data_IF_850094264434
#
_entry.id   IF_850094264434
#
_cell.length_a   1.000
_cell.length_b   1.000
_cell.length_c   1.000
_cell.angle_alpha   90.00
_cell.angle_beta   90.00
_cell.angle_gamma   90.00
#
_symmetry.space_group_name_H-M   'P 1'
#
loop_
_entity.id
_entity.type
_entity.pdbx_description
1 polymer ?
#
# COMPACT_ATOMS: atom_id res chain seq x y z
N UNK A 1 7.30 -15.80 5.95
CA UNK A 1 7.13 -14.65 5.21
C UNK A 1 8.19 -13.44 6.35
N UNK A 2 8.09 -12.79 7.86
CA UNK A 2 7.80 -12.46 8.91
C UNK A 2 9.17 -12.51 9.43
N UNK A 3 9.62 -13.39 10.07
CA UNK A 3 11.43 -13.90 10.32
C UNK A 3 12.17 -13.49 8.92
N UNK A 4 11.76 -13.84 7.52
CA UNK A 4 12.84 -13.32 6.46
C UNK A 4 13.17 -11.92 6.36
N UNK A 5 11.83 -11.90 6.14
CA UNK A 5 11.67 -10.24 5.76
C UNK A 5 12.55 -9.34 7.12
N UNK A 6 11.94 -9.68 8.27
CA UNK A 6 12.79 -9.17 9.10
C UNK A 6 14.66 -9.03 9.23
N UNK A 7 14.45 -10.27 9.05
CA UNK A 7 16.05 -11.13 8.56
C UNK A 7 16.92 -10.14 7.55
N UNK A 8 16.27 -9.66 6.39
CA UNK A 8 16.74 -8.95 5.47
C UNK A 8 16.84 -7.83 5.57
N UNK A 9 15.92 -7.35 6.06
CA UNK A 9 16.05 -5.71 6.60
C UNK A 9 17.19 -5.30 7.72
N UNK A 10 17.36 -6.11 8.57
CA UNK A 10 18.24 -6.31 9.80
C UNK A 10 19.79 -6.14 9.27
N UNK A 11 19.73 -7.40 7.66
CA UNK A 11 21.37 -7.84 6.90
C UNK A 11 21.93 -6.48 6.39
N UNK A 12 20.71 -5.47 5.78
CA UNK A 12 21.23 -4.38 5.45
C UNK A 12 22.14 -3.53 5.96
N UNK A 13 23.21 -2.89 5.85
CA UNK A 13 23.78 -1.60 5.96
C UNK A 13 23.27 -0.76 6.19
N UNK A 14 22.52 -0.26 5.22
CA UNK A 14 21.79 1.34 5.69
C UNK A 14 20.21 0.83 4.92
N UNK A 15 19.23 0.77 5.71
CA UNK A 15 17.63 0.15 5.99
C UNK A 15 17.51 0.64 4.20
N UNK A 16 17.43 1.92 4.22
CA UNK A 16 16.49 2.01 3.17
C UNK A 16 16.95 1.87 2.11
N UNK A 17 18.55 1.58 1.38
CA UNK A 17 18.83 1.12 0.26
C UNK A 17 18.33 -0.33 0.12
N UNK A 18 18.03 -1.20 1.36
CA UNK A 18 17.95 -2.40 1.27
C UNK A 18 16.56 -2.66 1.08
N UNK A 19 15.78 -1.81 1.30
CA UNK A 19 14.67 -1.73 0.96
C UNK A 19 13.91 -1.82 -0.51
N UNK A 20 14.97 -0.45 -1.04
CA UNK A 20 14.64 -0.11 -2.93
C UNK A 20 15.21 -1.10 -3.49
N UNK A 21 15.86 -1.20 -2.84
CA UNK A 21 16.77 -2.83 -3.98
C UNK A 21 15.56 -4.09 -4.25
N UNK A 22 15.30 -4.54 -2.44
CA UNK A 22 14.50 -5.33 -2.22
C UNK A 22 13.51 -5.28 -3.37
N UNK A 23 12.39 -4.13 -2.87
CA UNK A 23 11.38 -3.45 -3.54
C UNK A 23 11.33 -3.86 -4.82
N UNK A 24 12.60 -2.86 -5.62
CA UNK A 24 12.69 -2.86 -7.20
C UNK A 24 12.95 -4.50 -7.65
N UNK A 25 13.48 -5.32 -6.74
CA UNK A 25 13.30 -6.57 -7.57
C UNK A 25 12.14 -7.52 -7.58
N UNK A 26 11.16 -7.33 -6.63
CA UNK A 26 9.98 -7.97 -6.25
C UNK A 26 9.18 -6.82 -7.10
N UNK A 27 8.78 -5.99 -7.15
CA UNK A 27 7.96 -5.16 -8.21
C UNK A 27 8.08 -5.23 -9.60
N UNK A 28 9.27 -5.40 -10.20
CA UNK A 28 9.81 -5.76 -11.34
C UNK A 28 9.65 -7.32 -12.00
N UNK A 29 9.85 -8.54 -10.84
CA UNK A 29 8.93 -9.34 -11.21
C UNK A 29 7.66 -9.33 -11.28
N UNK A 30 6.73 -9.36 -10.45
CA UNK A 30 5.85 -9.06 -10.11
C UNK A 30 5.38 -7.92 -11.65
N UNK A 31 5.55 -7.32 -12.31
CA UNK A 31 5.07 -6.51 -13.50
C UNK A 31 5.63 -7.38 -14.46
N UNK A 32 6.63 -7.91 -14.54
CA UNK A 32 7.12 -9.08 -15.95
C UNK A 32 5.90 -10.20 -15.76
N UNK A 33 5.48 -10.83 -14.00
CA UNK A 33 4.85 -11.96 -14.59
C UNK A 33 3.53 -11.81 -14.61
N UNK A 34 3.15 -10.75 -14.64
CA UNK A 34 1.51 -10.39 -14.97
C UNK A 34 1.35 -9.52 -16.65
N UNK A 35 2.66 -8.94 -16.76
CA UNK A 35 2.56 -9.00 -18.31
C UNK A 35 2.92 -10.27 -19.09
N UNK A 36 3.67 -11.37 -19.25
CA UNK A 36 3.67 -12.26 -19.56
C UNK A 36 2.08 -13.11 -19.47
N UNK A 37 1.67 -13.48 -18.50
CA UNK A 37 0.48 -13.86 -18.17
C UNK A 37 -1.05 -12.92 -19.11
N UNK A 38 -0.55 -11.77 -19.04
CA UNK A 38 -1.70 -11.00 -19.73
C UNK A 38 -1.79 -11.15 -20.83
N UNK A 39 -0.87 -11.01 -21.80
CA UNK A 39 0.09 -11.41 -22.64
C UNK A 39 -0.42 -12.31 -23.48
N UNK A 40 -0.59 -13.81 -22.98
CA UNK A 40 -1.03 -15.06 -23.39
C UNK A 40 -2.15 -14.91 -23.16
N UNK A 41 -2.85 -14.62 -22.47
CA UNK A 41 -4.79 -14.82 -22.33
C UNK A 41 -5.11 -13.97 -23.40
N UNK A 42 -4.64 -12.58 -23.41
CA UNK A 42 -5.27 -11.97 -24.15
C UNK A 42 -5.07 -12.81 -26.03
N UNK A 43 -4.40 -13.39 -25.94
CA UNK A 43 -4.45 -14.04 -27.31
C UNK A 43 -5.63 -14.65 -27.87
N UNK A 44 -6.44 -15.48 -26.74
CA UNK A 44 -7.29 -16.39 -27.07
C UNK A 44 -8.53 -15.18 -26.74
N UNK A 45 -8.72 -14.41 -25.99
CA UNK A 45 -9.30 -13.65 -25.71
C UNK A 45 -9.40 -11.90 -25.89
N UNK A 46 -9.06 -11.27 -26.49
CA UNK A 46 -8.89 -9.95 -26.94
C UNK A 46 -10.70 -8.84 -26.36
N UNK A 47 -11.24 -9.83 -26.51
CA UNK A 47 -12.77 -9.16 -26.05
C UNK A 47 -12.33 -8.27 -24.71
N UNK A 48 -11.70 -9.28 -23.41
CA UNK A 48 -11.47 -8.37 -22.33
C UNK A 48 -10.98 -7.23 -22.22
N UNK A 49 -10.05 -6.54 -23.44
CA UNK A 49 -9.37 -5.13 -23.44
C UNK A 49 -10.75 -4.51 -23.33
N UNK A 50 -11.18 -4.15 -24.56
CA UNK A 50 -13.01 -4.13 -24.49
C UNK A 50 -13.73 -4.04 -23.85
N UNK A 51 -13.88 -5.00 -22.99
CA UNK A 51 -14.94 -4.90 -21.87
C UNK A 51 -14.60 -4.34 -20.71
N UNK A 52 -12.80 -4.52 -20.30
CA UNK A 52 -12.32 -3.69 -19.09
C UNK A 52 -12.30 -2.11 -19.23
N UNK A 53 -12.00 -1.41 -21.47
CA UNK A 53 -12.55 -0.24 -21.69
C UNK A 53 -13.77 0.10 -20.72
N UNK A 54 -14.76 -0.57 -21.43
CA UNK A 54 -16.14 -0.43 -21.51
C UNK A 54 -16.39 0.23 -20.19
N UNK A 55 -16.05 -0.69 -19.21
CA UNK A 55 -16.58 -0.96 -17.75
C UNK A 55 -16.15 0.74 -17.34
N UNK A 56 -14.86 0.43 -17.75
CA UNK A 56 -13.65 2.04 -16.72
C UNK A 56 -15.01 3.19 -17.64
N UNK A 57 -15.02 3.10 -18.91
CA UNK A 57 -15.50 4.37 -19.36
C UNK A 57 -17.31 4.77 -18.95
N UNK A 58 -17.80 3.45 -18.63
CA UNK A 58 -19.15 3.66 -18.02
C UNK A 58 -19.39 3.33 -16.55
N UNK A 59 -18.02 3.73 -15.95
CA UNK A 59 -18.09 3.42 -14.61
C UNK A 59 -19.08 2.17 -14.15
N UNK A 60 -19.20 1.21 -15.14
CA UNK A 60 -19.18 -0.10 -14.74
C UNK A 60 -21.18 -0.05 -14.57
N UNK A 61 -21.90 0.93 -14.94
CA UNK A 61 -23.34 1.00 -15.73
C UNK A 61 -23.80 -0.12 -16.35
N UNK A 62 -24.89 -0.75 -15.89
CA UNK A 62 -26.22 -0.61 -14.92
C UNK A 62 -25.38 -0.57 -13.43
N UNK A 63 -24.74 -1.58 -13.47
CA UNK A 63 -24.43 -2.51 -12.15
C UNK A 63 -23.39 -1.44 -11.61
N UNK A 64 -23.39 -0.40 -11.20
CA UNK A 64 -22.31 0.45 -10.26
C UNK A 64 -22.39 -0.25 -9.02
N UNK A 65 -23.25 -0.32 -8.42
CA UNK A 65 -23.47 -1.09 -7.27
C UNK A 65 -23.62 -2.56 -7.65
N UNK A 66 -22.48 -3.12 -6.90
CA UNK A 66 -23.05 -4.91 -7.27
C UNK A 66 -24.15 -5.74 -6.84
N UNK A 67 -24.78 -6.19 -7.55
CA UNK A 67 -26.71 -7.06 -7.36
C UNK A 67 -25.85 -7.69 -5.47
N UNK A 68 -26.90 -7.63 -4.75
CA UNK A 68 -26.47 -7.97 -3.14
C UNK A 68 -26.74 -9.21 -3.46
N UNK A 69 -26.71 -10.11 -4.40
CA UNK A 69 -26.37 -12.06 -4.59
C UNK A 69 -24.85 -11.57 -4.75
N UNK A 70 -24.57 -11.08 -5.05
CA UNK A 70 -22.67 -10.99 -5.31
C UNK A 70 -22.05 -11.21 -3.96
N UNK A 71 -22.71 -11.14 -2.78
CA UNK A 71 -21.59 -10.98 -1.49
C UNK A 71 -20.67 -9.67 -1.40
N UNK A 72 -20.92 -8.91 -2.44
CA UNK A 72 -20.09 -7.55 -2.28
C UNK A 72 -20.64 -6.47 -1.47
N UNK A 73 -20.62 -6.49 -0.05
CA UNK A 73 -21.26 -5.13 0.27
C UNK A 73 -20.89 -4.10 -0.31
N UNK A 74 -21.40 -2.88 -0.08
CA UNK A 74 -20.46 -1.55 -0.29
C UNK A 74 -19.70 -1.19 0.45
N UNK A 75 -19.58 -1.74 1.68
CA UNK A 75 -18.02 -1.53 2.65
C UNK A 75 -17.29 -2.68 2.11
N UNK A 76 -17.23 -3.55 1.58
CA UNK A 76 -15.99 -4.34 0.59
C UNK A 76 -15.70 -3.48 0.15
N UNK A 77 -16.50 -3.01 -1.14
CA UNK A 77 -16.33 -1.93 -2.40
C UNK A 77 -15.50 -0.49 -1.82
N UNK A 78 -15.91 -0.24 -0.63
CA UNK A 78 -15.25 1.23 -0.33
C UNK A 78 -13.93 0.92 0.21
N UNK A 79 -13.96 -0.39 1.52
CA UNK A 79 -12.85 -0.86 1.78
C UNK A 79 -11.69 -1.45 1.07
N UNK A 80 -12.26 -2.17 -0.61
CA UNK A 80 -11.10 -2.26 -1.41
C UNK A 80 -10.69 -0.72 -2.15
N UNK A 81 -11.73 0.12 -2.61
CA UNK A 81 -11.27 1.43 -2.96
C UNK A 81 -10.12 2.08 -2.14
N UNK A 82 -10.23 2.21 -0.71
CA UNK A 82 -9.68 2.45 0.30
C UNK A 82 -7.80 1.71 0.03
N UNK A 83 -7.99 0.61 0.17
CA UNK A 83 -6.86 -0.10 -0.70
C UNK A 83 -6.17 -0.25 -1.87
N UNK A 84 -7.14 0.20 -2.57
CA UNK A 84 -6.59 0.34 -3.90
C UNK A 84 -5.39 1.09 -4.08
N UNK A 85 -4.03 0.96 -3.39
CA UNK A 85 -3.01 1.49 -3.57
C UNK A 85 -2.42 1.31 -2.42
N UNK A 86 -1.41 1.93 -1.86
CA UNK A 86 -0.82 2.31 -0.38
C UNK A 86 -1.69 3.26 0.53
N UNK A 87 -3.30 3.15 0.39
CA UNK A 87 -4.08 4.09 1.49
C UNK A 87 -3.81 3.76 3.23
N UNK A 88 -4.16 4.22 4.09
CA UNK A 88 -4.05 4.74 5.41
C UNK A 88 -2.84 4.57 5.94
N UNK A 89 -2.19 3.96 6.54
CA UNK A 89 -0.98 4.65 7.57
C UNK A 89 0.27 4.41 7.49
N UNK A 90 0.23 3.93 5.88
CA UNK A 90 1.72 3.64 5.07
C UNK A 90 1.46 5.07 4.71
N UNK A 91 0.71 5.90 4.24
CA UNK A 91 1.52 7.28 4.07
C UNK A 91 1.51 7.99 4.82
N UNK A 92 2.26 8.32 5.87
CA UNK A 92 2.58 8.79 7.07
C UNK A 92 4.07 8.47 6.99
N UNK A 93 4.41 6.85 6.47
CA UNK A 93 5.60 6.70 6.76
C UNK A 93 6.61 7.40 5.49
N UNK A 94 5.70 7.94 4.11
CA UNK A 94 6.31 8.44 2.85
C UNK A 94 7.58 9.79 3.31
N UNK A 95 7.27 10.44 4.57
CA UNK A 95 8.15 11.55 4.66
C UNK A 95 9.42 10.81 5.25
N UNK A 96 9.63 9.77 6.05
CA UNK A 96 10.51 9.30 6.30
C UNK A 96 11.47 8.24 5.14
N UNK A 97 10.88 8.10 4.52
CA UNK A 97 11.00 7.55 3.25
C UNK A 97 12.16 8.54 2.64
N UNK A 98 11.59 9.97 2.10
CA UNK A 98 12.20 10.87 1.42
C UNK A 98 13.54 11.57 2.57
N UNK A 99 12.92 11.49 3.66
CA UNK A 99 14.41 11.49 4.81
C UNK A 99 15.31 10.80 4.04
N UNK A 100 15.57 9.51 4.26
CA UNK A 100 16.34 8.26 4.31
C UNK A 100 17.01 8.58 3.16
N UNK A 101 16.20 8.15 2.10
CA UNK A 101 16.93 8.32 0.73
C UNK A 101 17.46 9.84 0.50
N UNK A 102 17.34 10.79 1.32
CA UNK A 102 18.39 12.09 1.02
C UNK A 102 17.84 12.92 0.46
N UNK A 103 16.50 12.85 -0.03
CA UNK A 103 15.84 13.87 -0.86
C UNK A 103 15.58 15.17 -0.37
N UNK A 104 15.73 16.12 -1.57
CA UNK A 104 15.60 17.50 -0.72
C UNK A 104 16.61 17.78 0.78
N UNK A 105 16.01 18.56 1.29
CA UNK A 105 16.29 18.68 2.94
C UNK A 105 17.16 17.20 3.16
N UNK A 106 16.64 15.77 3.38
CA UNK A 106 17.00 15.04 4.06
C UNK A 106 18.28 14.11 3.78
N UNK A 107 18.61 14.92 2.84
CA UNK A 107 20.33 14.91 2.75
C UNK A 107 21.26 15.75 3.66
N UNK A 108 20.50 16.36 4.45
CA UNK A 108 21.11 17.11 5.74
C UNK A 108 21.22 16.22 6.83
N UNK A 109 20.43 14.57 7.06
CA UNK A 109 19.81 14.37 8.08
C UNK A 109 20.23 12.75 7.99
N UNK A 110 21.29 12.67 8.91
CA UNK A 110 21.55 10.81 9.05
C UNK A 110 20.55 9.84 8.71
N UNK A 111 20.86 8.74 7.95
CA UNK A 111 19.95 7.75 7.91
C UNK A 111 19.86 6.26 9.04
N UNK A 112 18.77 5.85 9.01
CA UNK A 112 18.73 4.61 9.89
C UNK A 112 19.69 3.49 9.30
N UNK A 113 20.75 2.86 9.77
CA UNK A 113 21.80 1.83 9.75
C UNK A 113 21.30 0.64 10.80
N UNK A 114 22.07 -0.28 9.92
CA UNK A 114 22.22 -1.63 10.60
C UNK A 114 22.64 -1.44 12.01
N UNK A 115 22.49 -2.13 13.01
CA UNK A 115 23.35 -2.33 14.26
C UNK A 115 24.08 -3.53 14.03
N UNK A 116 24.16 -4.33 12.88
CA UNK A 116 25.18 -5.24 12.87
C UNK A 116 25.84 -5.04 11.77
N UNK A 117 25.28 -4.43 10.78
CA UNK A 117 26.44 -4.02 8.85
C UNK A 117 26.62 -2.47 8.96
N UNK A 118 25.93 -1.82 9.29
CA UNK A 118 25.60 -0.37 9.12
C UNK A 118 26.87 0.40 10.27
N UNK A 119 27.01 1.58 9.47
CA UNK A 119 28.08 2.36 10.32
C UNK A 119 26.63 3.34 10.68
N UNK A 120 27.33 3.81 12.06
CA UNK A 120 26.49 5.22 12.55
C UNK A 120 26.58 6.15 11.75
N UNK A 121 25.89 6.90 11.02
CA UNK A 121 25.49 8.57 10.65
C UNK A 121 25.05 9.39 12.21
N UNK A 122 25.73 10.58 11.85
CA UNK A 122 25.15 11.74 12.59
C UNK A 122 23.47 11.82 12.64
N UNK A 123 22.81 11.74 13.41
CA UNK A 123 21.10 12.46 13.25
C UNK A 123 20.73 13.33 13.72
N UNK A 124 20.81 14.77 12.57
CA UNK A 124 20.32 15.01 13.31
C UNK A 124 18.23 15.38 13.90
N UNK A 125 18.17 15.78 15.11
CA UNK A 125 16.93 15.71 15.80
C UNK A 125 15.94 16.73 14.92
N UNK A 126 16.35 17.51 14.34
CA UNK A 126 15.68 19.16 14.15
C UNK A 126 15.68 19.03 12.46
N UNK A 127 14.34 18.78 11.85
CA UNK A 127 14.92 18.88 10.54
C UNK A 127 15.08 19.78 9.72
N UNK A 128 16.01 20.18 8.75
CA UNK A 128 16.46 21.13 7.85
C UNK A 128 15.74 22.21 7.25
N UNK A 129 15.61 23.24 7.63
CA UNK A 129 15.00 24.58 6.43
C UNK A 129 15.86 25.21 5.69
N UNK A 130 15.35 25.39 4.74
CA UNK A 130 16.28 26.43 3.46
C UNK A 130 16.11 27.44 3.78
N UNK A 131 16.95 28.10 4.32
CA UNK A 131 17.12 29.96 3.63
C UNK A 131 16.22 30.91 2.66
N UNK A 132 15.13 31.41 3.10
CA UNK A 132 14.64 31.56 1.44
C UNK A 132 14.78 32.90 0.97
N UNK A 133 15.79 32.02 0.13
CA UNK A 133 15.86 32.96 -1.18
C UNK A 133 15.59 32.83 -2.54
N UNK A 134 15.71 33.57 -3.40
CA UNK A 134 15.67 33.70 -4.87
C UNK A 134 15.78 32.28 -5.30
N UNK A 135 17.19 31.88 -5.04
CA UNK A 135 17.71 30.73 -6.17
C UNK A 135 17.13 29.42 -5.17
N UNK A 136 17.04 29.44 -3.87
CA UNK A 136 16.36 28.09 -3.02
C UNK A 136 14.88 27.89 -3.56
N UNK A 137 14.28 28.87 -3.81
CA UNK A 137 12.66 28.98 -3.89
C UNK A 137 12.80 28.39 -5.28
N UNK A 138 13.86 28.21 -6.24
CA UNK A 138 13.77 28.06 -7.81
C UNK A 138 14.48 26.39 -7.46
N UNK A 139 15.20 26.16 -6.93
CA UNK A 139 15.84 24.75 -6.58
C UNK A 139 14.58 24.20 -6.12
N UNK A 140 13.89 24.64 -5.14
CA UNK A 140 12.87 23.99 -4.15
C UNK A 140 11.45 23.44 -5.75
N UNK A 141 11.34 24.48 -6.36
CA UNK A 141 10.01 23.91 -7.48
C UNK A 141 10.49 23.08 -8.53
N UNK A 142 12.44 23.01 -8.97
CA UNK A 142 12.39 21.60 -9.65
C UNK A 142 12.62 20.83 -8.98
N UNK A 143 13.01 20.95 -7.67
CA UNK A 143 12.96 19.65 -7.04
C UNK A 143 11.58 18.84 -6.58
N UNK A 144 10.46 19.27 -6.06
CA UNK A 144 9.39 19.25 -6.15
C UNK A 144 8.87 18.60 -7.46
N UNK A 145 9.04 19.20 -8.96
CA UNK A 145 8.77 18.71 -9.46
C UNK A 145 8.96 17.58 -10.51
N UNK A 146 10.46 17.40 -10.15
CA UNK A 146 11.23 16.12 -10.38
C UNK A 146 10.44 14.97 -9.38
N UNK A 147 10.15 15.24 -8.30
CA UNK A 147 9.67 14.26 -7.23
C UNK A 147 8.41 13.55 -7.63
N UNK A 148 7.32 14.94 -8.07
CA UNK A 148 6.03 14.41 -8.53
C UNK A 148 6.31 13.37 -9.44
N UNK A 149 7.16 13.91 -10.18
CA UNK A 149 6.97 13.48 -11.87
C UNK A 149 7.52 11.75 -11.64
N UNK A 150 8.66 11.13 -10.69
CA UNK A 150 9.09 10.43 -10.57
C UNK A 150 8.25 9.39 -9.57
N UNK A 151 7.32 9.99 -8.73
CA UNK A 151 6.19 9.38 -8.02
C UNK A 151 5.34 9.14 -9.08
N UNK A 152 4.85 9.66 -9.95
CA UNK A 152 3.81 9.54 -11.01
C UNK A 152 3.47 8.07 -11.39
N UNK A 153 5.37 8.14 -11.96
CA UNK A 153 5.41 6.83 -13.15
C UNK A 153 5.81 5.79 -12.09
N UNK A 154 6.74 5.83 -10.99
CA UNK A 154 7.06 4.68 -10.25
C UNK A 154 5.83 4.40 -9.50
N UNK A 155 4.96 5.39 -8.80
CA UNK A 155 3.59 4.59 -8.27
C UNK A 155 2.30 4.69 -8.37
N UNK A 156 2.30 6.03 -9.04
CA UNK A 156 0.53 6.09 -9.59
C UNK A 156 0.89 4.96 -10.84
N UNK A 157 1.14 5.02 -12.10
CA UNK A 157 1.00 4.66 -13.58
C UNK A 157 1.23 2.92 -13.15
N UNK A 158 2.68 2.92 -12.38
CA UNK A 158 2.65 1.39 -12.06
C UNK A 158 1.76 0.59 -11.14
N UNK A 159 0.88 1.01 -10.56
CA UNK A 159 -0.09 0.75 -9.69
C UNK A 159 -1.58 0.50 -10.64
N UNK A 160 -1.32 1.38 -11.25
CA UNK A 160 -2.46 1.72 -12.32
C UNK A 160 -2.68 0.53 -13.21
N UNK A 161 -1.65 -0.22 -13.76
CA UNK A 161 -1.00 -1.00 -14.54
C UNK A 161 -1.28 -2.46 -14.31
N UNK A 162 -0.79 -2.44 -13.31
CA UNK A 162 -0.73 -3.30 -12.05
C UNK A 162 -1.91 -4.00 -12.14
N UNK A 163 -2.49 -3.41 -11.44
CA UNK A 163 -4.08 -3.01 -10.78
C UNK A 163 -5.06 -3.98 -12.66
N UNK A 164 -4.67 -2.57 -13.89
CA UNK A 164 -5.68 -3.16 -14.92
C UNK A 164 -4.99 -4.47 -15.34
N UNK A 165 -4.36 -4.90 -15.48
CA UNK A 165 -3.21 -6.57 -16.06
C UNK A 165 -4.33 -7.34 -15.06
N UNK A 166 -4.25 -7.32 -13.68
CA UNK A 166 -4.60 -8.47 -12.56
C UNK A 166 -5.83 -8.06 -12.67
N UNK A 167 -6.38 -7.11 -12.55
CA UNK A 167 -7.85 -7.35 -13.20
C UNK A 167 -8.60 -8.31 -14.63
N UNK A 168 -7.75 -8.28 -15.30
CA UNK A 168 -7.90 -8.28 -16.88
C UNK A 168 -7.62 -9.94 -16.87
N UNK A 169 -6.52 -10.83 -16.06
CA UNK A 169 -6.34 -11.41 -15.71
C UNK A 169 -7.43 -12.66 -15.18
N UNK A 170 -8.07 -11.68 -14.07
CA UNK A 170 -9.07 -12.37 -13.17
C UNK A 170 -10.42 -12.96 -14.08
N UNK A 171 -10.55 -11.20 -15.10
CA UNK A 171 -12.12 -11.50 -16.15
C UNK A 171 -11.99 -12.85 -16.65
N UNK A 172 -10.22 -12.68 -17.89
CA UNK A 172 -10.85 -13.76 -18.89
C UNK A 172 -10.71 -14.86 -17.98
N UNK A 173 -10.24 -15.21 -17.22
CA UNK A 173 -10.32 -16.96 -15.90
C UNK A 173 -11.90 -17.17 -15.58
N UNK A 174 -12.37 -15.97 -15.41
CA UNK A 174 -13.66 -16.36 -14.49
C UNK A 174 -15.19 -15.67 -15.35
N UNK A 175 -14.74 -15.02 -16.51
CA UNK A 175 -15.86 -14.23 -17.16
C UNK A 175 -16.43 -15.16 -18.48
N UNK A 176 -16.76 -15.55 -19.01
CA UNK A 176 -16.93 -15.98 -20.78
C UNK A 176 -17.29 -14.87 -21.76
N UNK A 177 -17.37 -15.08 -23.18
CA UNK A 177 -17.20 -14.08 -23.77
C UNK A 177 -18.56 -13.26 -23.99
N UNK A 178 -19.92 -13.68 -23.01
CA UNK A 178 -20.90 -12.64 -22.98
C UNK A 178 -21.30 -11.84 -21.80
N UNK A 179 -19.71 -11.90 -21.17
CA UNK A 179 -19.48 -11.29 -19.98
C UNK A 179 -20.23 -12.04 -18.78
N UNK A 180 -20.66 -13.53 -18.58
CA UNK A 180 -21.11 -14.06 -17.93
C UNK A 180 -20.21 -14.36 -16.87
N UNK A 181 -20.80 -14.31 -15.52
CA UNK A 181 -19.51 -15.57 -14.45
C UNK A 181 -19.91 -16.77 -14.78
N UNK A 182 -18.99 -17.38 -15.14
CA UNK A 182 -18.45 -18.90 -15.50
C UNK A 182 -18.67 -20.01 -14.08
N UNK A 183 -19.42 -20.80 -14.02
CA UNK A 183 -19.61 -21.47 -12.57
C UNK A 183 -18.06 -21.84 -11.99
N UNK A 184 -16.85 -21.20 -12.49
CA UNK A 184 -15.32 -20.85 -11.19
C UNK A 184 -15.70 -19.89 -10.96
N UNK A 185 -16.46 -19.06 -11.32
CA UNK A 185 -16.36 -17.69 -10.43
C UNK A 185 -17.33 -18.09 -9.48
N UNK A 186 -18.21 -18.66 -9.32
CA UNK A 186 -19.31 -18.99 -8.08
C UNK A 186 -18.42 -20.13 -7.03
N UNK A 187 -18.09 -20.87 -7.94
CA UNK A 187 -16.98 -21.93 -6.54
C UNK A 187 -15.95 -21.31 -5.90
N UNK A 188 -14.98 -20.62 -6.61
CA UNK A 188 -13.87 -20.38 -6.30
C UNK A 188 -14.59 -19.06 -5.48
N UNK A 189 -15.41 -18.08 -5.52
CA UNK A 189 -15.81 -16.51 -5.45
C UNK A 189 -15.10 -16.62 -3.50
N UNK A 190 -15.52 -17.59 -2.58
CA UNK A 190 -15.55 -17.19 -1.31
C UNK A 190 -13.96 -16.97 -0.72
N UNK A 191 -13.76 -15.80 0.47
CA UNK A 191 -12.65 -15.48 0.57
C UNK A 191 -11.33 -15.23 -0.63
N UNK A 192 -9.96 -15.87 -0.56
CA UNK A 192 -9.00 -16.37 -1.02
C UNK A 192 -9.07 -17.15 -2.18
N UNK A 193 -10.08 -18.21 -2.03
CA UNK A 193 -10.25 -19.39 -3.30
C UNK A 193 -10.02 -19.26 -4.32
N UNK A 194 -10.76 -17.63 -5.04
CA UNK A 194 -10.44 -17.28 -6.19
C UNK A 194 -8.77 -17.59 -6.64
N UNK A 195 -7.96 -17.22 -6.15
CA UNK A 195 -6.38 -17.61 -6.09
C UNK A 195 -6.52 -18.77 -6.57
N UNK A 196 -6.48 -20.04 -5.62
CA UNK A 196 -6.66 -21.18 -6.62
C UNK A 196 -7.15 -21.61 -7.39
N UNK A 197 -8.36 -20.76 -7.60
CA UNK A 197 -9.15 -21.11 -9.16
C UNK A 197 -8.32 -20.07 -10.07
N UNK A 198 -8.36 -19.68 -10.24
CA UNK A 198 -7.13 -18.57 -11.08
C UNK A 198 -5.88 -19.76 -11.42
N UNK A 199 -5.31 -20.17 -10.23
CA UNK A 199 -4.43 -21.17 -10.71
C UNK A 199 -4.62 -22.52 -11.19
N UNK A 200 -5.52 -23.00 -11.22
CA UNK A 200 -5.99 -23.77 -11.66
C UNK A 200 -6.58 -24.07 -13.27
N UNK A 201 -7.06 -22.65 -12.97
CA UNK A 201 -7.35 -22.48 -14.47
C UNK A 201 -6.51 -22.04 -15.72
N UNK A 202 -5.46 -21.61 -15.02
CA UNK A 202 -4.08 -21.55 -15.62
C UNK A 202 -3.27 -22.85 -16.40
N UNK A 203 -3.37 -23.94 -14.95
CA UNK A 203 -2.72 -25.21 -15.16
C UNK A 203 -3.90 -25.70 -16.59
N UNK A 204 -5.18 -26.14 -16.21
CA UNK A 204 -5.51 -26.37 -17.51
C UNK A 204 -5.60 -25.89 -18.73
N UNK A 205 -4.97 -24.45 -18.76
CA UNK A 205 -4.51 -24.01 -20.66
C UNK A 205 -3.21 -24.15 -21.14
N UNK A 206 -2.17 -24.15 -20.07
CA UNK A 206 -1.15 -23.45 -20.36
C UNK A 206 -0.30 -24.38 -19.84
N UNK A 207 -0.61 -25.56 -18.21
CA UNK A 207 0.60 -26.56 -17.86
C UNK A 207 0.87 -25.62 -16.66
N UNK A 208 0.85 -26.87 -15.93
CA UNK A 208 1.59 -26.94 -14.21
C UNK A 208 2.94 -25.36 -14.00
N UNK A 209 4.14 -25.39 -15.25
CA UNK A 209 4.99 -24.09 -15.23
C UNK A 209 3.60 -22.47 -15.22
N UNK A 210 2.85 -22.79 -15.71
CA UNK A 210 1.75 -21.56 -15.43
C UNK A 210 1.53 -20.83 -14.39
N UNK A 211 1.05 -22.46 -13.86
CA UNK A 211 0.55 -22.54 -12.37
C UNK A 211 1.49 -21.66 -11.43
N UNK A 212 2.85 -22.42 -11.21
CA UNK A 212 3.49 -22.15 -10.86
C UNK A 212 4.47 -20.49 -10.76
N UNK A 213 4.51 -19.58 -12.02
CA UNK A 213 4.35 -18.57 -12.13
C UNK A 213 3.65 -17.92 -11.45
N UNK A 214 2.10 -18.04 -11.87
CA UNK A 214 1.27 -17.32 -11.03
C UNK A 214 1.62 -17.45 -9.54
N UNK A 215 1.13 -18.58 -9.05
CA UNK A 215 1.93 -18.47 -7.73
C UNK A 215 2.52 -18.43 -7.39
N UNK A 216 4.10 -18.23 -7.83
CA UNK A 216 4.88 -17.55 -7.22
C UNK A 216 4.66 -15.66 -6.95
N UNK A 217 4.37 -14.92 -8.13
CA UNK A 217 3.76 -14.06 -8.75
C UNK A 217 2.91 -13.55 -7.43
N UNK A 218 2.18 -14.32 -6.97
CA UNK A 218 0.98 -14.05 -5.65
C UNK A 218 2.10 -13.91 -4.67
N UNK A 219 3.19 -14.87 -4.34
CA UNK A 219 4.08 -15.01 -2.80
C UNK A 219 4.85 -13.54 -3.34
N UNK A 220 5.40 -12.93 -4.29
CA UNK A 220 5.78 -12.22 -4.69
C UNK A 220 5.20 -10.69 -4.16
N UNK A 221 3.51 -10.70 -4.49
CA UNK A 221 3.11 -9.72 -4.10
C UNK A 221 2.82 -9.26 -2.54
N UNK A 222 2.49 -10.54 -1.97
CA UNK A 222 2.13 -10.68 -0.58
C UNK A 222 3.55 -10.09 0.28
N UNK A 223 4.57 -10.87 -0.56
CA UNK A 223 5.66 -10.58 0.16
C UNK A 223 6.20 -9.02 0.20
N UNK A 224 6.01 -8.78 -0.89
CA UNK A 224 6.27 -6.68 -1.28
C UNK A 224 5.47 -5.90 -0.30
N UNK A 225 4.32 -6.29 -0.23
CA UNK A 225 3.26 -5.79 1.08
C UNK A 225 4.09 -6.16 2.44
N UNK A 226 3.74 -7.38 2.44
CA UNK A 226 4.79 -7.49 3.92
C UNK A 226 6.15 -6.57 4.63
N UNK A 227 7.01 -6.54 3.40
CA UNK A 227 8.31 -5.76 3.62
C UNK A 227 8.04 -4.38 4.11
N UNK A 228 6.67 -3.93 3.49
CA UNK A 228 6.39 -2.39 3.12
C UNK A 228 5.52 -2.20 4.17
N UNK A 229 4.98 -2.71 4.85
CA UNK A 229 3.95 -2.53 6.18
C UNK A 229 4.89 -2.90 7.27
N UNK A 230 5.79 -3.83 7.22
CA UNK A 230 7.02 -4.00 8.46
C UNK A 230 8.01 -2.96 8.69
N UNK A 231 8.62 -2.20 7.37
CA UNK A 231 9.22 -1.32 7.66
C UNK A 231 8.46 0.06 8.14
N UNK A 232 7.15 0.55 6.99
CA UNK A 232 6.79 1.47 7.55
C UNK A 232 6.07 1.76 8.67
N UNK A 233 5.37 0.42 9.89
CA UNK A 233 5.00 0.45 10.90
C UNK A 233 6.26 0.77 11.59
N UNK A 234 7.13 0.21 11.28
CA UNK A 234 8.60 0.30 12.56
C UNK A 234 9.15 1.77 12.44
N UNK A 235 9.05 2.23 11.47
CA UNK A 235 9.38 3.47 11.46
C UNK A 235 8.70 4.87 11.55
N UNK A 236 6.88 4.51 11.72
CA UNK A 236 6.12 5.15 12.10
C UNK A 236 6.26 5.40 13.56
N UNK A 237 6.47 3.97 14.26
CA UNK A 237 6.26 3.72 15.66
C UNK A 237 7.36 4.40 16.48
N UNK A 238 8.55 4.41 15.83
CA UNK A 238 10.28 4.33 16.03
C UNK A 238 10.08 6.35 15.94
N UNK A 239 9.74 7.01 14.86
CA UNK A 239 9.65 8.33 14.92
C UNK A 239 9.05 9.40 16.14
N UNK A 240 7.47 8.78 15.95
CA UNK A 240 6.36 9.17 17.29
C UNK A 240 7.05 8.92 18.57
N UNK A 241 7.47 7.62 18.86
CA UNK A 241 8.39 7.56 20.38
C UNK A 241 9.34 8.58 19.98
N UNK A 242 10.18 8.44 19.53
CA UNK A 242 11.44 9.55 19.88
C UNK A 242 11.21 10.51 19.69
N UNK A 243 10.28 11.32 18.77
CA UNK A 243 9.84 12.78 18.98
C UNK A 243 8.78 13.33 20.36
N UNK A 244 8.29 11.94 20.42
CA UNK A 244 7.06 12.58 21.80
C UNK A 244 7.65 12.18 23.07
N UNK A 245 8.64 11.09 22.88
CA UNK A 245 9.04 11.26 24.62
C UNK A 245 10.98 11.04 25.05
N UNK A 246 11.09 10.64 23.70
CA UNK A 246 12.65 9.92 23.73
C UNK A 246 13.35 10.82 23.43
N UNK A 247 13.12 12.42 22.88
CA UNK A 247 13.78 13.50 21.58
C UNK A 247 15.21 13.05 22.80
N UNK A 248 15.49 13.70 23.64
CA UNK A 248 17.09 14.20 24.19
C UNK A 248 17.26 12.76 24.61
N UNK A 249 16.97 11.77 24.35
CA UNK A 249 17.64 10.16 25.33
C UNK A 249 18.52 9.62 24.25
N UNK A 250 19.74 10.16 24.37
CA UNK A 250 20.77 8.90 23.66
C UNK A 250 20.92 7.90 23.53
N UNK A 251 20.38 7.08 24.78
CA UNK A 251 20.47 5.77 24.70
C UNK A 251 19.77 5.33 23.55
N UNK A 252 18.31 5.68 23.32
CA UNK A 252 17.76 5.39 22.44
C UNK A 252 17.37 5.80 21.32
N UNK A 253 18.46 5.45 20.71
CA UNK A 253 18.27 5.62 19.00
C UNK A 253 17.37 5.33 18.31
N UNK A 254 17.56 6.45 16.92
CA UNK A 254 16.39 5.97 15.69
C UNK A 254 16.37 4.55 15.47
N UNK A 255 17.63 4.11 15.34
CA UNK A 255 17.76 2.39 14.69
C UNK A 255 17.82 1.18 15.51
N UNK A 256 18.24 1.56 17.13
CA UNK A 256 17.45 1.02 18.58
C UNK A 256 16.32 0.83 18.15
N UNK A 257 15.30 1.86 17.93
CA UNK A 257 13.92 1.76 18.63
C UNK A 257 13.19 1.10 17.11
N UNK A 258 13.54 1.30 15.66
CA UNK A 258 13.27 0.92 14.66
C UNK A 258 13.49 -0.77 15.11
N UNK A 259 14.69 -1.03 15.04
CA UNK A 259 14.61 -2.94 15.43
C UNK A 259 13.87 -3.55 16.46
N UNK A 260 13.90 -2.69 17.51
CA UNK A 260 12.73 -3.24 18.62
C UNK A 260 11.27 -3.28 18.04
N UNK A 261 10.86 -2.13 17.38
CA UNK A 261 9.38 -2.14 17.23
C UNK A 261 9.30 -2.96 15.80
N UNK A 262 10.27 -3.01 14.83
CA UNK A 262 10.29 -4.89 13.41
C UNK A 262 10.38 -5.79 14.64
N UNK A 263 10.94 -6.29 15.22
CA UNK A 263 11.11 -7.38 15.79
C UNK A 263 10.05 -7.90 16.84
N UNK A 264 9.46 -6.35 17.50
CA UNK A 264 8.29 -6.89 18.08
C UNK A 264 7.22 -7.28 17.32
N UNK A 265 7.26 -6.30 16.44
CA UNK A 265 6.01 -6.77 15.23
C UNK A 265 5.80 -7.89 14.81
N UNK A 266 7.02 -8.73 14.41
CA UNK A 266 7.07 -9.61 13.86
C UNK A 266 6.88 -10.71 14.86
N UNK A 267 7.41 -10.48 16.35
CA UNK A 267 7.29 -11.40 17.52
C UNK A 267 5.85 -11.63 17.56
N UNK A 268 5.46 -10.59 17.85
CA UNK A 268 3.90 -10.21 17.91
C UNK A 268 2.67 -11.15 16.70
N UNK A 269 3.18 -10.76 15.71
CA UNK A 269 2.41 -11.61 14.65
C UNK A 269 2.86 -12.91 15.07
N UNK A 270 3.74 -13.62 14.58
CA UNK A 270 4.17 -14.46 14.72
C UNK A 270 3.38 -15.68 15.93
N UNK A 271 3.28 -14.95 17.40
CA UNK A 271 2.75 -15.04 18.28
C UNK A 271 1.13 -15.36 17.84
N UNK A 272 0.55 -14.59 17.31
CA UNK A 272 -0.91 -14.22 16.53
C UNK A 272 -1.46 -15.78 16.07
N UNK A 273 -0.44 -15.90 14.61
CA UNK A 273 -0.13 -17.19 14.33
C UNK A 273 -0.31 -17.88 14.92
N UNK A 274 0.88 -18.26 15.60
CA UNK A 274 0.77 -19.00 16.51
C UNK A 274 -0.41 -20.21 17.83
N UNK A 275 -1.47 -18.84 17.82
CA UNK A 275 -2.21 -19.20 19.21
C UNK A 275 -3.76 -19.42 18.03
N UNK A 276 -3.70 -18.53 17.37
CA UNK A 276 -4.93 -18.78 16.38
C UNK A 276 -5.01 -19.74 15.22
N UNK A 277 -3.63 -20.01 14.40
CA UNK A 277 -3.73 -20.64 13.50
C UNK A 277 -4.36 -20.50 12.28
N UNK A 278 -5.01 -21.13 11.74
CA UNK A 278 -5.52 -20.91 10.31
C UNK A 278 -7.13 -20.98 10.65
N UNK A 279 -7.66 -20.57 12.15
CA UNK A 279 -8.95 -19.71 12.19
C UNK A 279 -9.12 -18.68 11.80
N UNK A 280 -8.00 -17.59 11.32
CA UNK A 280 -7.82 -16.47 11.15
C UNK A 280 -8.17 -16.23 9.96
N UNK A 281 -9.46 -15.91 9.46
CA UNK A 281 -9.69 -15.16 8.29
C UNK A 281 -9.28 -14.26 7.96
N UNK A 282 -8.51 -14.42 6.70
CA UNK A 282 -7.62 -13.33 6.08
C UNK A 282 -8.47 -11.93 6.07
N UNK A 283 -9.26 -12.42 4.91
CA UNK A 283 -9.99 -11.32 4.41
C UNK A 283 -10.92 -10.93 5.46
N UNK A 284 -10.97 -11.22 6.59
CA UNK A 284 -11.97 -10.26 7.12
C UNK A 284 -10.64 -9.49 8.20
N UNK A 285 -9.58 -9.89 8.71
CA UNK A 285 -8.31 -8.90 9.01
C UNK A 285 -8.08 -8.00 8.00
N UNK A 286 -8.02 -8.39 6.64
CA UNK A 286 -8.40 -6.99 5.19
C UNK A 286 -9.62 -5.99 5.46
N UNK A 287 -11.24 -6.70 5.40
CA UNK A 287 -11.62 -5.71 6.20
C UNK A 287 -11.68 -4.66 6.95
N UNK A 288 -11.49 -5.49 8.03
CA UNK A 288 -10.78 -4.75 9.68
C UNK A 288 -9.99 -3.76 9.41
N UNK A 289 -8.68 -4.31 8.72
CA UNK A 289 -7.78 -2.77 8.92
C UNK A 289 -7.70 -1.96 7.62
N UNK A 290 -8.74 -2.31 6.71
CA UNK A 290 -9.17 -1.18 5.85
C UNK A 290 -9.86 -0.33 6.33
N UNK A 291 -11.18 -0.64 7.59
CA UNK A 291 -11.47 0.76 8.07
C UNK A 291 -10.72 1.29 8.82
N UNK A 292 -9.76 0.90 9.26
CA UNK A 292 -8.87 1.62 9.97
C UNK A 292 -8.30 2.80 9.61
N UNK A 293 -7.59 1.86 8.39
CA UNK A 293 -7.49 2.83 7.60
C UNK A 293 -7.99 4.23 6.65
N UNK A 294 -8.95 3.68 6.76
CA UNK A 294 -10.21 5.06 6.15
C UNK A 294 -9.90 5.86 7.48
N UNK A 295 -10.52 5.54 8.73
CA UNK A 295 -10.28 6.69 9.98
C UNK A 295 -9.09 7.30 9.95
N UNK A 296 -7.94 6.49 10.07
CA UNK A 296 -6.48 7.11 9.76
C UNK A 296 -6.47 8.20 8.57
N UNK A 297 -6.57 7.63 7.53
CA UNK A 297 -6.64 8.77 6.04
C UNK A 297 -7.76 10.31 6.62
N UNK A 298 -9.06 9.66 6.62
CA UNK A 298 -9.67 11.06 7.33
C UNK A 298 -8.92 12.28 8.07
N UNK A 299 -8.61 11.29 9.29
CA UNK A 299 -7.37 12.50 10.26
C UNK A 299 -6.33 13.17 9.61
N UNK A 300 -5.44 12.47 9.15
CA UNK A 300 -4.39 13.18 8.68
C UNK A 300 -4.53 14.00 7.48
N UNK A 301 -5.44 13.66 6.34
CA UNK A 301 -5.85 14.32 5.25
C UNK A 301 -6.14 16.16 6.33
N UNK A 302 -7.02 15.67 7.14
CA UNK A 302 -7.24 17.33 7.70
C UNK A 302 -6.90 17.83 8.13
N UNK A 303 -5.68 17.02 8.85
CA UNK A 303 -4.24 18.11 9.63
C UNK A 303 -3.66 18.26 8.86
N UNK A 304 -3.02 17.77 7.78
CA UNK A 304 -2.66 18.33 6.63
C UNK A 304 -2.73 19.51 5.68
N UNK A 305 -4.09 19.40 5.39
CA UNK A 305 -4.41 21.22 5.04
C UNK A 305 -4.60 21.72 6.23
N UNK A 306 -4.64 21.89 7.78
CA UNK A 306 -4.74 22.70 8.85
C UNK A 306 -3.31 22.86 8.92
N UNK A 307 -2.26 22.14 8.70
CA UNK A 307 -0.65 22.71 8.75
C UNK A 307 -0.54 23.05 7.46
N UNK A 308 -0.83 22.94 6.25
CA UNK A 308 -0.04 23.82 5.14
C UNK A 308 -0.83 25.22 5.30
N UNK A 309 -1.91 25.37 5.86
CA UNK A 309 -2.69 27.08 6.01
C UNK A 309 -1.91 27.22 7.46
N UNK A 310 -1.57 26.63 8.21
CA UNK A 310 -0.95 27.53 9.61
C UNK A 310 0.61 27.41 10.15
N UNK A 311 1.18 26.16 9.82
CA UNK A 311 2.79 25.91 9.73
C UNK A 311 3.58 26.22 8.45
N UNK A 312 3.21 25.96 7.73
CA UNK A 312 3.85 25.97 6.23
C UNK A 312 4.38 27.41 5.69
N UNK A 313 5.36 27.89 5.58
CA UNK A 313 5.85 29.32 4.65
C UNK A 313 5.29 29.17 3.67
N UNK A 314 4.62 30.58 3.19
CA UNK A 314 4.03 30.96 2.01
C UNK A 314 4.65 29.92 0.75
N UNK A 315 5.81 30.19 0.63
CA UNK A 315 6.83 29.67 -0.52
C UNK A 315 6.33 27.88 -1.00
N UNK A 316 6.38 27.72 0.34
CA UNK A 316 6.42 25.96 0.55
C UNK A 316 5.01 25.12 0.63
N UNK A 317 3.79 26.12 0.50
CA UNK A 317 2.37 25.39 0.38
C UNK A 317 1.92 24.98 -0.87
N UNK A 318 1.07 23.96 -0.40
CA UNK A 318 0.46 23.21 -1.15
C UNK A 318 -0.22 24.49 -2.58
N UNK A 319 -0.82 23.97 -3.43
CA UNK A 319 -1.24 24.46 -4.47
C UNK A 319 -2.63 24.16 -4.32
N UNK A 320 -4.00 24.85 -4.73
CA UNK A 320 -5.09 25.24 -4.25
C UNK A 320 -5.63 23.75 -5.03
N UNK A 321 -5.58 23.08 -6.39
CA UNK A 321 -5.62 21.91 -6.79
C UNK A 321 -5.80 20.55 -5.75
N UNK A 322 -4.19 20.49 -5.34
CA UNK A 322 -4.31 19.23 -4.73
C UNK A 322 -4.72 19.76 -3.01
N UNK A 323 -5.08 20.99 -3.00
CA UNK A 323 -5.81 21.35 -1.19
C UNK A 323 -7.38 20.83 -1.75
N UNK A 324 -8.09 20.59 -3.03
CA UNK A 324 -9.32 20.41 -3.00
C UNK A 324 -9.49 18.66 -3.36
N UNK A 325 -8.46 18.14 -3.69
CA UNK A 325 -8.30 16.57 -3.70
C UNK A 325 -8.08 16.24 -2.10
N UNK A 326 -7.14 16.74 -1.61
CA UNK A 326 -7.27 16.99 -0.02
C UNK A 326 -8.94 16.57 0.96
N UNK A 327 -9.45 18.03 0.57
CA UNK A 327 -10.38 17.89 1.26
C UNK A 327 -12.14 17.00 0.71
N UNK A 328 -11.53 16.92 -0.43
CA UNK A 328 -12.24 15.57 -1.38
C UNK A 328 -12.22 14.21 -0.08
N UNK A 329 -10.77 13.88 -0.24
CA UNK A 329 -10.32 12.92 0.72
C UNK A 329 -10.49 12.79 2.11
N UNK A 330 -10.88 13.87 2.74
CA UNK A 330 -11.42 14.23 3.93
C UNK A 330 -12.73 13.51 4.13
N UNK A 331 -13.72 14.44 3.17
CA UNK A 331 -15.01 14.02 3.04
C UNK A 331 -15.34 12.55 2.43
N UNK A 332 -14.84 12.11 1.65
CA UNK A 332 -15.26 10.80 1.58
C UNK A 332 -14.21 9.50 2.33
N UNK A 333 -13.75 9.70 3.00
CA UNK A 333 -13.14 8.74 3.98
C UNK A 333 -13.89 9.11 5.70
N UNK A 334 -14.28 9.97 6.00
CA UNK A 334 -15.03 10.95 6.65
C UNK A 334 -16.06 10.34 6.76
N UNK A 335 -17.14 10.01 5.78
CA UNK A 335 -18.37 9.78 5.46
C UNK A 335 -17.86 8.18 5.78
N UNK A 336 -16.92 7.40 5.04
CA UNK A 336 -17.08 5.87 5.19
C UNK A 336 -17.10 5.49 6.54
N UNK A 337 -16.03 6.29 7.37
CA UNK A 337 -15.75 6.21 8.70
C UNK A 337 -16.62 6.20 9.55
N UNK A 338 -17.48 7.24 9.72
CA UNK A 338 -19.00 7.15 9.95
C UNK A 338 -19.63 6.52 9.54
N UNK A 339 -19.71 5.70 8.56
CA UNK A 339 -20.55 4.88 8.32
C UNK A 339 -20.13 3.35 8.42
N UNK A 340 -19.05 3.04 8.71
CA UNK A 340 -18.34 1.85 9.51
C UNK A 340 -18.60 1.82 10.40
N UNK A 341 -18.09 2.54 11.19
CA UNK A 341 -18.45 3.32 12.46
C UNK A 341 -19.86 2.56 13.24
N UNK A 342 -21.07 3.39 12.47
CA UNK A 342 -22.23 2.88 12.74
C UNK A 342 -22.81 1.90 12.46
N UNK A 343 -22.27 0.82 11.62
CA UNK A 343 -22.45 -0.47 11.40
C UNK A 343 -21.95 -1.27 12.49
N UNK A 344 -20.66 -1.05 12.72
CA UNK A 344 -20.03 -1.81 14.08
C UNK A 344 -21.00 -2.03 15.34
N UNK A 345 -21.65 -0.21 15.36
CA UNK A 345 -22.19 -0.03 16.99
C UNK A 345 -23.44 -1.01 16.52
N UNK A 346 -24.42 -0.96 15.71
CA UNK A 346 -25.65 -1.85 15.33
C UNK A 346 -25.15 -3.27 15.84
N UNK A 347 -24.07 -3.79 15.42
CA UNK A 347 -23.73 -5.22 15.55
C UNK A 347 -23.50 -5.25 17.24
N UNK A 348 -22.57 -4.54 17.75
CA UNK A 348 -22.47 -4.84 18.95
C UNK A 348 -24.02 -4.11 19.99
N UNK A 349 -24.49 -3.61 19.54
CA UNK A 349 -25.83 -3.45 19.89
C UNK A 349 -26.94 -3.97 19.78
N UNK A 350 -26.82 -5.75 19.31
CA UNK A 350 -27.36 -6.37 19.00
C UNK A 350 -28.90 -6.23 18.38
N UNK A 351 -28.50 -5.35 17.16
CA UNK A 351 -29.94 -4.71 16.52
C UNK A 351 -29.93 -4.90 14.81
N UNK A 352 -29.04 -6.27 14.47
CA UNK A 352 -28.72 -7.13 13.39
C UNK A 352 -28.99 -8.69 13.32
#
# INVERSE_FOLDING_TARGET
GMVLGGAILTAGPVLYETIEKTQLVLVSTIMVSVVVLAAMLLKDRPDAIFAQISAVATAGSPDFIPPAASGLSAVALLGALAFAGAGGTLNLGQSNYIKDKGYGMGYYIGRITSPITGQEEAITEVGYHFPDTASNRERWRQWWRAASVEHFFSFFVTCVVCLVLLTLVSYVLFYDRDGQATAAAERYGADLGFVWGEAAALERMFGGSVKLLFLLMGIAILLTTEFGVLDATSRISTDLVKVAWLRDNARWTEGRLYYLFLWSTIGLGALLLAVKGESVEALALFKASSAMNGAVMFLYCAILLVLNRRCLPAAVRMSWPRMIVLAWAVVFFGAFTVWAGYGLIQKLLGSA
#
